data_IF_470233620930
#
_entry.id   IF_470233620930
#
_cell.length_a   1.000
_cell.length_b   1.000
_cell.length_c   1.000
_cell.angle_alpha   90.00
_cell.angle_beta   90.00
_cell.angle_gamma   90.00
#
_symmetry.space_group_name_H-M   'P 1'
#
loop_
_entity.id
_entity.type
_entity.pdbx_description
1 polymer ?
#
# COMPACT_ATOMS: atom_id res chain seq x y z
N UNK A 1 32.66 -4.08 44.77
CA UNK A 1 31.29 -4.63 44.45
C UNK A 1 30.55 -3.44 44.58
N UNK A 2 29.89 -3.17 43.41
CA UNK A 2 28.88 -2.57 42.82
C UNK A 2 28.23 -3.05 42.09
N UNK A 3 26.47 -3.74 42.29
CA UNK A 3 25.78 -4.72 41.57
C UNK A 3 25.37 -3.75 40.19
N UNK A 4 25.13 -4.45 39.32
CA UNK A 4 24.78 -3.85 38.23
C UNK A 4 22.93 -3.98 37.95
N UNK A 5 22.44 -3.04 37.73
CA UNK A 5 20.77 -2.89 37.74
C UNK A 5 20.70 -3.20 35.97
N UNK A 6 20.56 -4.12 35.27
CA UNK A 6 20.22 -4.44 34.28
C UNK A 6 18.54 -4.29 33.56
N UNK A 7 18.21 -3.26 33.42
CA UNK A 7 16.57 -3.23 33.36
C UNK A 7 16.19 -3.75 31.43
N UNK A 8 15.94 -4.89 31.34
CA UNK A 8 15.25 -4.94 30.11
C UNK A 8 14.29 -4.70 29.71
N UNK A 9 13.80 -3.62 28.92
CA UNK A 9 12.14 -3.09 28.81
C UNK A 9 12.46 -3.88 27.20
N UNK A 10 11.39 -4.99 27.57
CA UNK A 10 10.96 -5.47 26.12
C UNK A 10 9.60 -4.98 25.67
N UNK A 11 10.24 -3.79 24.68
CA UNK A 11 9.41 -2.83 24.39
C UNK A 11 8.43 -4.21 23.68
N UNK A 12 7.10 -4.49 23.13
CA UNK A 12 6.26 -5.66 22.65
C UNK A 12 6.63 -5.02 20.98
N UNK A 13 7.02 -5.49 20.01
CA UNK A 13 7.00 -5.25 18.50
C UNK A 13 5.72 -5.21 18.42
N UNK A 14 5.27 -4.82 17.65
CA UNK A 14 3.52 -4.51 17.38
C UNK A 14 3.65 -5.65 16.15
N UNK A 15 2.99 -5.88 16.60
CA UNK A 15 2.12 -7.50 15.40
C UNK A 15 1.42 -6.94 14.26
N UNK A 16 1.85 -7.59 12.96
CA UNK A 16 1.43 -6.66 11.95
C UNK A 16 -0.34 -7.23 12.04
N UNK A 17 -1.09 -6.82 11.56
CA UNK A 17 -3.00 -6.66 11.82
C UNK A 17 -3.03 -7.43 10.69
N UNK A 18 -3.49 -8.77 11.08
CA UNK A 18 -4.25 -9.67 9.75
C UNK A 18 -5.15 -9.24 9.18
N UNK A 19 -4.95 -9.17 7.65
CA UNK A 19 -5.76 -8.86 7.00
C UNK A 19 -6.83 -9.87 6.21
N UNK A 20 -7.63 -9.79 6.34
CA UNK A 20 -8.88 -11.05 5.25
C UNK A 20 -8.99 -9.81 4.19
N UNK A 21 -9.72 -11.06 3.50
CA UNK A 21 -10.37 -10.60 1.83
C UNK A 21 -11.17 -9.60 1.95
N UNK A 22 -12.14 -9.28 3.10
CA UNK A 22 -13.04 -8.10 3.11
C UNK A 22 -12.15 -6.43 3.22
N UNK A 23 -11.54 -7.11 4.71
CA UNK A 23 -10.90 -5.47 4.80
C UNK A 23 -9.70 -5.11 3.92
N UNK A 24 -9.19 -6.20 2.86
CA UNK A 24 -8.35 -5.78 1.47
C UNK A 24 -9.28 -5.24 0.61
N UNK A 25 -10.01 -5.86 0.21
CA UNK A 25 -11.21 -4.99 -1.00
C UNK A 25 -11.26 -3.83 -0.30
N UNK A 26 -11.93 -3.51 1.09
CA UNK A 26 -12.68 -2.28 1.12
C UNK A 26 -11.51 -1.26 1.13
N UNK A 27 -10.81 -1.80 1.60
CA UNK A 27 -9.38 -0.47 1.82
C UNK A 27 -9.12 -0.28 0.21
N UNK A 28 -9.30 -0.94 -0.92
CA UNK A 28 -8.51 -0.34 -2.04
C UNK A 28 -9.46 0.22 -2.94
N UNK A 29 -11.11 -0.26 -2.24
CA UNK A 29 -12.31 0.77 -2.98
C UNK A 29 -12.08 2.11 -2.20
N UNK A 30 -11.85 2.15 -0.57
CA UNK A 30 -11.83 3.15 -0.04
C UNK A 30 -11.71 4.70 -1.27
N UNK A 31 -11.83 5.88 -0.70
CA UNK A 31 -11.41 7.05 -1.03
C UNK A 31 -9.67 7.02 -0.84
N UNK A 32 -8.87 8.29 -1.80
CA UNK A 32 -7.69 8.47 -1.09
C UNK A 32 -8.15 9.57 0.21
N UNK A 33 -7.38 9.01 1.42
CA UNK A 33 -7.35 10.56 1.83
C UNK A 33 -6.17 10.98 1.43
N UNK A 34 -6.82 12.56 1.44
CA UNK A 34 -5.83 13.75 1.02
C UNK A 34 -5.01 13.75 1.73
N UNK A 35 -4.50 13.40 3.04
CA UNK A 35 -3.14 13.74 4.27
C UNK A 35 -2.22 12.56 3.20
N UNK A 36 -2.48 11.85 3.11
CA UNK A 36 -1.61 10.23 2.66
C UNK A 36 -1.21 10.64 0.83
N UNK A 37 -0.69 11.62 0.52
CA UNK A 37 -0.31 11.61 -0.79
C UNK A 37 1.09 10.88 -1.33
N UNK A 38 1.84 10.75 -0.65
CA UNK A 38 2.93 9.83 -0.88
C UNK A 38 3.41 9.34 0.07
N UNK A 39 4.46 8.36 -0.08
CA UNK A 39 5.57 7.11 0.57
C UNK A 39 4.64 5.75 0.85
N UNK A 40 5.07 5.43 1.93
CA UNK A 40 4.45 3.40 2.27
C UNK A 40 4.26 3.30 3.44
N UNK A 41 2.97 2.70 3.44
CA UNK A 41 2.31 2.67 4.38
C UNK A 41 1.68 1.07 4.77
N UNK A 42 2.17 0.11 5.62
CA UNK A 42 1.50 -1.48 6.06
C UNK A 42 0.34 -1.63 6.77
N UNK A 43 0.20 -1.95 5.68
CA UNK A 43 -1.51 -2.11 6.41
C UNK A 43 -2.13 -3.24 7.25
N UNK A 44 -0.94 -4.72 6.96
CA UNK A 44 -1.11 -5.62 7.62
C UNK A 44 -0.29 -7.32 7.00
N UNK A 45 -0.88 -7.78 7.61
CA UNK A 45 -0.18 -9.00 6.96
C UNK A 45 -1.44 -9.98 5.80
N UNK A 46 -1.31 -10.53 4.87
CA UNK A 46 -2.92 -10.96 4.13
C UNK A 46 -2.09 -12.45 3.86
N UNK A 47 -2.76 -13.98 4.42
CA UNK A 47 -1.65 -14.95 3.72
C UNK A 47 -0.33 -15.27 4.54
N UNK A 48 0.22 -14.11 5.42
CA UNK A 48 1.29 -14.28 6.14
C UNK A 48 2.61 -13.43 5.47
N UNK A 49 2.01 -12.54 4.51
CA UNK A 49 2.50 -11.87 4.10
C UNK A 49 2.22 -10.52 4.13
N UNK A 50 3.45 -9.36 4.22
CA UNK A 50 3.23 -7.91 4.29
C UNK A 50 2.86 -7.57 3.07
N UNK A 51 1.60 -6.39 3.28
CA UNK A 51 0.88 -5.71 2.60
C UNK A 51 1.02 -4.39 2.59
N UNK A 52 1.23 -3.56 1.77
CA UNK A 52 1.85 -1.95 1.44
C UNK A 52 0.76 -1.41 0.65
N UNK A 53 0.32 -0.28 1.20
CA UNK A 53 -0.28 0.62 0.51
C UNK A 53 0.47 2.09 -0.04
N UNK A 54 1.35 1.62 -1.08
CA UNK A 54 2.24 2.87 -2.00
C UNK A 54 1.92 4.20 -2.49
N UNK A 55 1.89 5.12 -2.13
CA UNK A 55 1.11 6.09 -2.79
C UNK A 55 2.55 6.91 -3.28
N UNK A 56 1.74 7.07 -4.98
CA UNK A 56 2.67 8.67 -5.73
C UNK A 56 1.87 9.37 -6.12
N UNK A 57 2.27 10.71 -5.99
CA UNK A 57 1.78 11.86 -6.03
C UNK A 57 2.70 12.45 -7.35
N UNK A 58 2.65 13.12 -8.22
CA UNK A 58 3.13 14.24 -9.11
C UNK A 58 2.93 15.63 -8.59
N UNK A 59 3.42 16.50 -9.33
CA UNK A 59 3.13 17.86 -8.99
C UNK A 59 1.93 18.61 -8.87
N UNK A 60 0.57 17.70 -9.84
CA UNK A 60 -0.69 17.60 -9.08
C UNK A 60 -1.20 17.37 -8.19
N UNK A 61 -0.86 17.44 -6.71
CA UNK A 61 -1.51 16.67 -5.74
C UNK A 61 -3.04 17.28 -4.84
N UNK A 62 -3.67 16.89 -4.88
CA UNK A 62 -3.99 15.15 -4.72
C UNK A 62 -4.78 14.64 -6.62
N UNK A 63 -4.69 15.24 -7.04
CA UNK A 63 -5.75 15.06 -8.59
C UNK A 63 -5.30 14.18 -9.44
N UNK A 64 -3.91 14.05 -8.93
CA UNK A 64 -2.82 13.06 -9.96
C UNK A 64 -2.31 12.02 -9.04
N UNK A 65 -2.80 11.38 -7.38
CA UNK A 65 -2.64 10.81 -7.03
C UNK A 65 -2.93 9.08 -7.01
N UNK A 66 -2.09 8.04 -7.13
CA UNK A 66 -2.00 6.58 -7.60
C UNK A 66 -1.82 6.15 -6.01
N UNK A 67 -2.71 5.40 -5.69
CA UNK A 67 -2.41 4.28 -4.79
C UNK A 67 -2.10 3.04 -5.26
N UNK A 68 -0.98 2.33 -5.13
CA UNK A 68 -1.16 1.16 -5.13
C UNK A 68 -1.00 0.31 -3.71
N UNK A 69 -2.09 -1.20 -3.71
CA UNK A 69 -1.95 -1.62 -3.03
C UNK A 69 -1.19 -3.25 -3.42
N UNK A 70 -0.07 -3.64 -2.71
CA UNK A 70 1.10 -4.94 -3.23
C UNK A 70 1.70 -5.83 -2.12
N UNK A 71 2.09 -6.43 -1.90
CA UNK A 71 2.91 -7.53 -1.17
C UNK A 71 4.11 -6.59 -1.02
N UNK A 72 4.98 -7.27 0.07
CA UNK A 72 5.95 -6.39 0.32
C UNK A 72 7.12 -7.55 0.03
N UNK A 73 7.21 -7.51 -1.80
CA UNK A 73 8.00 -8.12 -1.94
C UNK A 73 8.00 -7.48 -4.12
N UNK A 74 9.83 -7.85 -4.20
CA UNK A 74 9.42 -7.94 -5.68
C UNK A 74 8.89 -7.92 -7.06
N UNK A 75 8.33 -7.80 -7.67
CA UNK A 75 7.20 -8.31 -8.92
C UNK A 75 8.24 -9.32 -9.78
N UNK A 76 7.67 -10.74 -10.04
CA UNK A 76 8.48 -11.37 -10.92
C UNK A 76 7.56 -13.20 -10.87
N UNK A 77 8.35 -14.08 -10.85
CA UNK A 77 8.30 -15.81 -10.64
C UNK A 77 7.58 -15.86 -9.62
N UNK A 78 8.38 -15.37 -8.94
CA UNK A 78 7.55 -15.31 -7.09
C UNK A 78 5.79 -15.12 -6.99
N UNK A 79 5.19 -13.85 -7.32
CA UNK A 79 4.49 -13.61 -7.00
C UNK A 79 3.05 -14.46 -7.53
N UNK A 80 3.00 -15.49 -8.24
CA UNK A 80 1.70 -16.42 -7.90
C UNK A 80 1.83 -17.33 -7.08
N UNK A 81 3.22 -17.78 -6.66
CA UNK A 81 3.24 -18.88 -5.65
C UNK A 81 2.67 -18.49 -4.04
N UNK A 82 2.38 -16.66 -3.73
CA UNK A 82 2.09 -16.33 -2.29
C UNK A 82 1.12 -15.68 -2.50
N UNK A 83 0.38 -16.30 -3.52
CA UNK A 83 -1.13 -15.76 -4.15
C UNK A 83 -0.91 -14.33 -4.32
N UNK A 84 -0.21 -14.12 -4.94
CA UNK A 84 -0.27 -12.91 -5.83
C UNK A 84 -0.36 -12.61 -7.08
N UNK A 85 -0.63 -11.89 -8.03
CA UNK A 85 -0.37 -11.30 -9.50
C UNK A 85 -0.04 -10.40 -9.99
N UNK A 86 1.24 -10.24 -10.72
CA UNK A 86 2.09 -9.51 -11.60
C UNK A 86 1.46 -7.93 -12.06
N UNK A 87 1.19 -6.88 -11.67
CA UNK A 87 0.24 -6.45 -12.20
C UNK A 87 1.52 -4.89 -12.65
N UNK A 88 0.77 -4.58 -13.80
CA UNK A 88 2.02 -2.98 -14.76
C UNK A 88 0.90 -1.95 -14.22
N UNK A 89 1.63 -0.61 -13.61
CA UNK A 89 0.58 0.25 -13.05
C UNK A 89 1.66 1.05 -13.76
N UNK A 90 0.85 2.54 -14.11
CA UNK A 90 1.62 3.66 -14.39
C UNK A 90 1.26 4.48 -12.98
N UNK A 91 2.56 5.03 -12.92
CA UNK A 91 2.76 5.68 -11.99
C UNK A 91 3.36 7.28 -12.07
N UNK A 92 2.80 8.24 -11.84
CA UNK A 92 3.43 9.61 -11.85
C UNK A 92 5.11 10.03 -11.07
N UNK A 93 5.92 10.86 -11.88
CA UNK A 93 7.10 10.77 -11.95
C UNK A 93 7.26 12.40 -12.06
N UNK A 94 7.29 13.11 -11.69
CA UNK A 94 7.39 15.11 -11.87
C UNK A 94 5.88 15.23 -13.24
N UNK A 95 6.67 15.58 -14.09
CA UNK A 95 5.92 16.00 -15.23
C UNK A 95 5.59 14.57 -15.96
N UNK A 96 5.78 13.44 -15.59
CA UNK A 96 5.40 12.21 -16.58
C UNK A 96 4.96 11.40 -15.70
N UNK A 97 5.19 10.28 -16.40
CA UNK A 97 4.30 9.01 -15.74
C UNK A 97 5.52 7.79 -16.41
N UNK A 98 5.89 6.68 -15.29
CA UNK A 98 6.17 5.29 -16.00
C UNK A 98 5.44 4.30 -15.64
N UNK A 99 5.45 3.28 -16.23
CA UNK A 99 5.33 1.86 -15.96
C UNK A 99 6.00 1.26 -15.02
N UNK A 100 5.51 0.61 -14.37
CA UNK A 100 6.62 -0.18 -12.87
C UNK A 100 5.31 -1.63 -12.45
N UNK A 101 6.35 -2.15 -12.30
CA UNK A 101 5.61 -3.74 -11.89
C UNK A 101 5.34 -3.91 -10.30
N UNK A 102 4.21 -4.40 -10.01
CA UNK A 102 4.15 -4.38 -8.65
C UNK A 102 3.56 -5.93 -8.16
N UNK A 103 3.55 -6.71 -7.61
CA UNK A 103 2.90 -8.34 -6.83
C UNK A 103 1.56 -7.65 -6.05
N UNK A 104 0.70 -8.03 -6.83
CA UNK A 104 -0.51 -7.65 -5.98
C UNK A 104 -1.20 -8.82 -5.38
N UNK A 105 -1.94 -8.66 -4.42
CA UNK A 105 -2.88 -9.99 -3.81
C UNK A 105 -4.20 -10.32 -5.22
N UNK A 106 -3.97 -11.37 -5.51
CA UNK A 106 -4.76 -11.64 -6.56
C UNK A 106 -6.62 -11.36 -6.98
N UNK A 107 -7.06 -11.47 -5.84
CA UNK A 107 -7.93 -10.88 -4.83
C UNK A 107 -8.75 -9.27 -5.39
N UNK A 108 -7.88 -8.82 -5.71
CA UNK A 108 -7.79 -7.00 -6.48
C UNK A 108 -8.18 -7.04 -7.66
N UNK A 109 -8.59 -6.49 -7.71
CA UNK A 109 -9.09 -6.10 -9.13
C UNK A 109 -7.92 -4.92 -9.39
N UNK A 110 -7.56 -5.25 -11.27
CA UNK A 110 -6.64 -4.23 -11.71
C UNK A 110 -7.36 -3.16 -11.24
N UNK A 111 -8.29 -2.07 -11.24
CA UNK A 111 -9.08 -1.04 -10.67
C UNK A 111 -9.01 -0.81 -9.58
N UNK A 112 -9.68 -1.66 -8.61
CA UNK A 112 -9.11 -1.34 -7.28
C UNK A 112 -7.38 -1.46 -6.67
N UNK A 113 -6.59 -1.88 -7.77
CA UNK A 113 -5.35 -1.43 -8.02
C UNK A 113 -4.86 -0.08 -8.21
N UNK A 114 -5.43 0.91 -9.19
CA UNK A 114 -5.23 1.94 -9.66
C UNK A 114 -6.90 2.80 -9.49
N UNK A 115 -6.65 3.26 -8.02
CA UNK A 115 -7.56 4.53 -7.78
C UNK A 115 -6.55 5.86 -7.38
N UNK A 116 -7.09 5.97 -9.01
CA UNK A 116 -7.21 7.13 -9.75
C UNK A 116 -8.96 8.47 -9.21
N UNK A 117 -8.37 9.26 -7.93
CA UNK A 117 -9.48 10.23 -7.86
C UNK A 117 -9.44 11.20 -9.15
N UNK A 118 -10.25 11.04 -9.90
CA UNK A 118 -10.83 12.35 -10.67
C UNK A 118 -11.16 13.30 -10.18
N UNK A 119 -11.99 13.40 -8.84
CA UNK A 119 -12.62 14.51 -8.15
C UNK A 119 -11.66 14.74 -7.12
N UNK A 120 -11.17 16.06 -7.55
CA UNK A 120 -10.41 17.11 -6.04
C UNK A 120 -11.99 17.70 -5.29
N UNK A 121 -11.47 18.06 -4.64
CA UNK A 121 -12.27 18.22 -3.01
C UNK A 121 -13.41 18.72 -3.25
N UNK A 122 -14.51 18.53 -2.64
CA UNK A 122 -15.92 19.17 -2.56
C UNK A 122 -16.63 20.05 -3.55
N UNK A 123 -17.27 19.67 -4.22
CA UNK A 123 -18.64 20.64 -4.39
C UNK A 123 -20.37 20.22 -3.93
N UNK A 124 -20.28 20.60 -2.66
CA UNK A 124 -21.63 20.45 -2.90
C UNK A 124 -22.28 21.36 -3.46
N UNK A 125 -23.15 20.90 -4.17
CA UNK A 125 -24.48 21.87 -4.67
C UNK A 125 -24.76 22.86 -3.71
#
# INVERSE_FOLDING_TARGET
>A
MMLALAAMLAAGVPSPTLLNDETLRAFAESRLDGTRLNGRNILGQYHGRLVIAEYHCSDLCPDYTVRIIHFDVDAGAKCRAIGGRNATVTIPVGISAMPRKFCVPAILSLRAVRHFDPAGPFRPS
#
